data_IF_010363250538
#
_entry.id   IF_010363250538
#
_cell.length_a   1.000
_cell.length_b   1.000
_cell.length_c   1.000
_cell.angle_alpha   90.00
_cell.angle_beta   90.00
_cell.angle_gamma   90.00
#
_symmetry.space_group_name_H-M   'P 1'
#
loop_
_entity.id
_entity.type
_entity.pdbx_description
1 polymer ?
#
# COMPACT_ATOMS: atom_id res chain seq x y z
N UNK A 1 -18.79 -9.78 4.33
CA UNK A 1 -18.50 -8.79 3.90
C UNK A 1 -17.38 -7.67 4.09
N UNK A 2 -16.70 -7.60 3.22
CA UNK A 2 -15.03 -6.49 3.16
C UNK A 2 -15.61 -5.74 3.36
N UNK A 3 -14.64 -4.71 4.51
CA UNK A 3 -14.82 -3.72 5.18
C UNK A 3 -14.42 -2.40 3.79
N UNK A 4 -15.26 -1.65 3.73
CA UNK A 4 -14.89 -0.61 2.84
C UNK A 4 -15.53 0.83 3.00
N UNK A 5 -14.78 1.82 3.32
CA UNK A 5 -14.95 3.70 3.49
C UNK A 5 -15.02 3.95 2.27
N UNK A 6 -15.98 4.88 1.81
CA UNK A 6 -16.59 4.91 0.73
C UNK A 6 -16.94 6.55 0.91
N UNK A 7 -16.12 7.50 0.46
CA UNK A 7 -16.31 9.38 0.46
C UNK A 7 -16.84 9.89 -0.57
N UNK A 8 -17.56 10.46 -0.84
CA UNK A 8 -17.39 11.38 -2.05
C UNK A 8 -18.65 10.61 -3.15
N UNK A 9 -18.58 10.93 -4.35
CA UNK A 9 -19.50 10.48 -5.12
C UNK A 9 -18.95 10.25 -6.61
N UNK A 10 -19.00 9.96 -7.83
CA UNK A 10 -18.73 9.91 -8.81
C UNK A 10 -18.98 11.65 -9.47
N UNK A 11 -18.16 12.38 -10.40
CA UNK A 11 -18.81 13.51 -10.61
C UNK A 11 -18.58 13.85 -12.13
N UNK A 12 -19.49 14.57 -13.45
CA UNK A 12 -19.47 14.59 -14.80
C UNK A 12 -17.86 14.80 -14.89
N UNK A 13 -17.23 15.41 -13.75
CA UNK A 13 -15.36 15.63 -14.57
C UNK A 13 -15.19 14.66 -14.00
N UNK A 14 -15.21 13.63 -12.67
CA UNK A 14 -14.20 12.49 -12.52
C UNK A 14 -15.17 11.53 -12.26
N UNK A 15 -15.49 10.83 -13.33
CA UNK A 15 -16.39 9.77 -13.44
C UNK A 15 -15.74 8.43 -12.75
N UNK A 16 -14.35 7.92 -12.83
CA UNK A 16 -13.59 6.82 -12.63
C UNK A 16 -13.49 6.92 -10.75
N UNK A 17 -14.15 5.92 -10.06
CA UNK A 17 -13.96 5.78 -8.80
C UNK A 17 -12.08 5.26 -8.52
N UNK A 18 -12.01 5.88 -7.14
CA UNK A 18 -10.59 5.50 -6.91
C UNK A 18 -10.92 4.33 -5.89
N UNK A 19 -9.64 3.74 -5.84
CA UNK A 19 -9.66 1.88 -4.56
C UNK A 19 -8.25 2.44 -4.33
N UNK A 20 -8.58 2.06 -3.46
CA UNK A 20 -7.83 2.45 -2.00
C UNK A 20 -6.87 0.70 -1.31
N UNK A 21 -5.50 0.47 -1.57
CA UNK A 21 -5.14 -0.86 -0.91
C UNK A 21 -3.77 -0.67 -0.09
N UNK A 22 -4.63 -0.93 1.21
CA UNK A 22 -3.34 -0.69 2.03
C UNK A 22 -2.61 -1.58 2.44
N UNK A 23 -0.72 -1.32 2.77
CA UNK A 23 0.01 -2.10 3.27
C UNK A 23 -0.45 -2.84 4.40
N UNK A 24 0.92 -3.49 4.65
CA UNK A 24 0.67 -4.78 5.75
C UNK A 24 0.74 -3.95 6.79
N UNK A 25 0.17 -4.35 8.01
CA UNK A 25 -0.01 -4.18 9.35
C UNK A 25 -0.98 -3.45 9.30
N UNK A 26 -1.82 -2.96 8.07
CA UNK A 26 -2.93 -1.41 8.45
C UNK A 26 -3.94 -1.92 8.14
N UNK A 27 -4.89 -1.18 7.69
CA UNK A 27 -5.96 -1.13 7.10
C UNK A 27 -6.86 -0.01 6.40
N UNK A 28 -8.06 0.32 6.14
CA UNK A 28 -8.82 0.96 5.53
C UNK A 28 -8.42 2.39 5.89
N UNK A 29 -8.52 2.60 7.40
CA UNK A 29 -7.96 3.41 8.44
C UNK A 29 -6.35 4.71 7.84
N UNK A 30 -5.79 4.35 7.45
CA UNK A 30 -4.50 4.83 6.75
C UNK A 30 -4.71 5.74 6.17
N UNK A 31 -5.89 5.57 5.30
CA UNK A 31 -6.30 5.84 3.39
C UNK A 31 -7.58 7.25 4.30
N UNK A 32 -8.29 7.40 4.96
CA UNK A 32 -9.48 7.93 5.87
C UNK A 32 -8.72 8.61 6.74
N UNK A 33 -7.54 8.72 7.27
CA UNK A 33 -6.83 9.84 8.07
C UNK A 33 -6.89 11.40 7.34
N UNK A 34 -6.91 11.20 5.39
CA UNK A 34 -6.57 12.22 4.73
C UNK A 34 -6.71 12.18 3.48
N UNK A 35 -6.26 10.95 3.19
CA UNK A 35 -6.52 10.93 1.23
C UNK A 35 -8.08 10.67 1.04
N UNK A 36 -8.99 9.97 1.86
CA UNK A 36 -10.25 9.59 1.05
C UNK A 36 -10.99 11.19 1.21
N UNK A 37 -10.56 12.36 2.23
CA UNK A 37 -11.71 13.60 2.25
C UNK A 37 -10.93 14.45 1.34
N UNK A 38 -9.49 14.49 0.92
CA UNK A 38 -9.31 15.40 -0.11
C UNK A 38 -9.45 14.99 -1.15
N UNK A 39 -9.56 13.58 -1.41
CA UNK A 39 -10.00 13.05 -3.31
C UNK A 39 -11.56 13.59 -3.40
N UNK A 40 -12.09 13.23 -2.33
CA UNK A 40 -13.95 13.73 -2.02
C UNK A 40 -14.54 15.37 -2.16
N UNK A 41 -13.24 15.72 -1.54
CA UNK A 41 -13.43 17.16 -1.85
C UNK A 41 -12.96 17.79 -3.15
N UNK A 42 -12.04 16.68 -4.12
CA UNK A 42 -11.79 17.37 -5.22
C UNK A 42 -12.83 16.55 -6.63
N UNK A 43 -14.04 15.49 -6.25
CA UNK A 43 -15.32 15.58 -6.75
C UNK A 43 -14.73 14.00 -6.82
N UNK A 44 -13.85 13.23 -6.70
CA UNK A 44 -13.80 11.79 -6.81
C UNK A 44 -14.58 11.05 -5.54
N UNK A 45 -15.31 9.75 -6.39
CA UNK A 45 -15.64 9.15 -5.00
C UNK A 45 -13.95 8.01 -4.79
N UNK A 46 -13.85 8.26 -3.29
CA UNK A 46 -12.97 7.54 -3.11
C UNK A 46 -13.14 6.38 -1.86
N UNK A 47 -13.01 5.19 -1.92
CA UNK A 47 -13.29 3.97 -1.88
C UNK A 47 -11.25 3.05 -0.82
N UNK A 48 -11.67 3.11 0.68
CA UNK A 48 -10.80 2.47 1.35
C UNK A 48 -10.86 1.10 1.34
N UNK A 49 -10.14 -0.10 0.94
CA UNK A 49 -10.59 -1.21 1.29
C UNK A 49 -9.80 -1.84 2.45
N UNK A 50 -10.29 -2.35 3.57
CA UNK A 50 -9.32 -3.69 4.34
C UNK A 50 -9.65 -4.65 4.07
N UNK A 51 -8.29 -5.64 3.70
CA UNK A 51 -7.86 -6.60 3.15
C UNK A 51 -8.72 -7.40 4.61
N UNK A 52 -8.88 -8.70 3.33
CA UNK A 52 -9.55 -9.53 4.51
C UNK A 52 -8.34 -10.00 5.95
N UNK A 53 -9.32 -10.44 7.02
CA UNK A 53 -8.35 -10.16 8.26
C UNK A 53 -7.83 -9.41 8.86
N UNK A 54 -7.85 -8.03 8.37
CA UNK A 54 -7.79 -5.85 8.74
C UNK A 54 -9.07 -5.58 8.60
N UNK A 55 -8.85 -4.86 9.76
CA UNK A 55 -10.04 -3.64 9.95
C UNK A 55 -11.38 -4.51 10.28
N UNK A 56 -12.23 -4.01 9.83
CA UNK A 56 -13.56 -4.62 9.74
C UNK A 56 -13.73 -5.93 9.15
N UNK A 57 -12.83 -6.21 8.04
CA UNK A 57 -13.08 -7.28 7.22
C UNK A 57 -13.02 -8.75 7.54
N UNK A 58 -13.77 -9.66 7.92
CA UNK A 58 -13.55 -11.03 8.16
C UNK A 58 -13.06 -11.56 7.36
N UNK A 59 -11.77 -13.05 7.95
CA UNK A 59 -11.41 -13.85 7.64
C UNK A 59 -12.10 -15.32 7.72
N UNK A 60 -12.06 -15.71 6.71
CA UNK A 60 -12.68 -17.46 6.61
C UNK A 60 -11.51 -18.22 6.76
N UNK A 61 -10.39 -17.89 7.28
CA UNK A 61 -9.05 -19.07 7.63
C UNK A 61 -8.17 -17.91 8.64
N UNK A 62 -7.07 -18.72 9.21
CA UNK A 62 -6.14 -18.06 10.15
C UNK A 62 -5.40 -16.92 9.26
N UNK A 63 -4.94 -15.87 9.78
CA UNK A 63 -4.76 -14.85 8.91
C UNK A 63 -3.54 -15.26 8.35
N UNK A 64 -2.62 -15.72 9.19
CA UNK A 64 -1.26 -16.48 8.76
C UNK A 64 -1.16 -17.52 7.74
N UNK A 65 -2.23 -17.72 6.94
CA UNK A 65 -2.72 -18.41 5.78
C UNK A 65 -3.00 -17.46 4.44
N UNK A 66 -3.55 -16.68 4.86
CA UNK A 66 -3.79 -15.69 4.03
C UNK A 66 -2.98 -15.59 2.89
N UNK A 67 -3.08 -15.44 1.72
CA UNK A 67 -1.85 -15.00 0.43
C UNK A 67 -2.11 -13.81 -0.22
N UNK A 68 -1.16 -13.48 -1.13
CA UNK A 68 -1.39 -12.49 -1.75
C UNK A 68 -2.49 -12.57 -2.60
N UNK A 69 -2.45 -13.82 -3.35
CA UNK A 69 -3.73 -14.19 -4.36
C UNK A 69 -5.15 -14.24 -3.38
N UNK A 70 -5.07 -13.96 -2.15
CA UNK A 70 -6.22 -13.78 -1.70
C UNK A 70 -6.59 -12.34 -1.38
N UNK A 71 -5.05 -11.64 -1.24
CA UNK A 71 -5.78 -10.29 -1.30
C UNK A 71 -5.97 -9.27 -2.83
N UNK A 72 -5.41 -10.05 -3.64
CA UNK A 72 -5.69 -9.43 -5.22
C UNK A 72 -7.27 -9.95 -5.16
N UNK A 73 -7.88 -11.35 -4.68
CA UNK A 73 -9.32 -11.48 -4.80
C UNK A 73 -9.96 -10.68 -4.22
N UNK A 74 -9.83 -9.81 -2.93
CA UNK A 74 -10.51 -9.00 -2.71
C UNK A 74 -10.46 -7.58 -3.06
N UNK A 75 -9.57 -7.36 -3.95
CA UNK A 75 -9.37 -6.06 -4.78
C UNK A 75 -10.59 -6.36 -5.99
N UNK A 76 -10.64 -7.47 -6.57
CA UNK A 76 -11.34 -7.70 -7.77
C UNK A 76 -12.85 -7.95 -7.44
N UNK A 77 -13.10 -8.50 -6.24
CA UNK A 77 -14.34 -8.70 -5.55
C UNK A 77 -15.05 -6.73 -5.62
N UNK A 78 -14.41 -5.95 -5.13
CA UNK A 78 -14.60 -5.08 -4.81
C UNK A 78 -14.98 -3.65 -6.28
N UNK A 79 -13.60 -4.08 -6.70
CA UNK A 79 -13.46 -3.29 -8.41
C UNK A 79 -14.64 -3.62 -9.20
N UNK A 80 -14.92 -5.25 -8.74
CA UNK A 80 -16.37 -5.52 -10.00
C UNK A 80 -17.70 -4.96 -9.59
N UNK A 81 -17.67 -5.12 -8.34
CA UNK A 81 -18.90 -4.32 -7.41
C UNK A 81 -19.35 -2.50 -7.94
N UNK A 82 -18.02 -2.18 -8.46
CA UNK A 82 -18.01 -0.95 -8.57
C UNK A 82 -19.09 -0.69 -10.41
N UNK A 83 -19.21 0.55 -10.46
CA UNK A 83 -19.98 0.83 -12.01
C UNK A 83 -19.19 0.60 -12.87
N UNK A 84 -17.99 1.16 -12.87
CA UNK A 84 -16.81 1.54 -14.26
C UNK A 84 -15.60 0.96 -13.10
N UNK A 85 -14.21 0.28 -13.62
CA UNK A 85 -13.47 -0.09 -13.42
C UNK A 85 -12.58 1.23 -12.31
N UNK A 86 -12.14 1.17 -11.46
CA UNK A 86 -11.43 2.21 -10.73
C UNK A 86 -9.69 2.32 -11.11
N UNK A 87 -9.49 3.54 -10.47
CA UNK A 87 -8.37 3.95 -10.53
C UNK A 87 -7.74 3.32 -9.13
N UNK A 88 -6.75 2.28 -9.21
CA UNK A 88 -6.29 1.00 -8.20
C UNK A 88 -5.12 1.89 -7.41
N UNK A 89 -4.96 2.49 -6.15
CA UNK A 89 -3.64 2.84 -5.72
C UNK A 89 -3.36 2.01 -4.58
N UNK A 90 -2.24 1.20 -4.61
CA UNK A 90 -1.70 0.54 -3.15
C UNK A 90 -0.50 0.96 -2.63
N UNK A 91 -0.37 0.93 -1.51
CA UNK A 91 0.94 1.78 -0.83
C UNK A 91 1.27 -0.17 -0.19
N UNK A 92 2.58 0.15 -0.36
CA UNK A 92 3.45 -1.34 0.64
C UNK A 92 2.95 -2.61 -0.18
N UNK A 93 2.84 -2.90 0.46
CA UNK A 93 2.40 -4.38 0.04
C UNK A 93 0.74 -4.25 -0.44
N UNK A 94 0.46 -3.23 -0.37
CA UNK A 94 -1.22 -2.84 -1.20
C UNK A 94 -0.20 -2.81 -2.53
N UNK A 95 0.51 -1.91 -3.06
CA UNK A 95 0.94 -1.61 -4.06
C UNK A 95 1.74 -3.03 -4.93
N UNK A 96 1.73 -3.94 -4.11
CA UNK A 96 2.30 -5.49 -5.06
C UNK A 96 1.21 -6.09 -5.22
N UNK A 97 0.05 -5.95 -4.54
CA UNK A 97 -1.85 -6.78 -4.75
C UNK A 97 -1.94 -6.07 -6.17
N UNK A 98 -1.96 -4.59 -6.09
CA UNK A 98 -2.24 -3.73 -7.43
C UNK A 98 -1.21 -4.34 -8.26
N UNK A 99 -0.07 -4.48 -8.73
CA UNK A 99 0.53 -4.96 -9.43
C UNK A 99 0.44 -6.48 -9.99
N UNK A 100 -0.09 -7.11 -8.78
CA UNK A 100 -0.75 -8.64 -8.90
C UNK A 100 -1.75 -8.44 -9.67
N UNK A 101 -3.07 -7.57 -9.24
CA UNK A 101 -4.60 -7.23 -10.05
C UNK A 101 -4.12 -6.74 -11.00
N UNK A 102 -3.19 -6.05 -11.23
CA UNK A 102 -3.08 -5.08 -12.78
C UNK A 102 -2.56 -6.36 -13.98
N UNK A 103 -2.01 -7.27 -13.67
CA UNK A 103 -1.57 -8.43 -14.43
C UNK A 103 -2.66 -9.66 -15.32
N UNK A 104 -4.17 -8.94 -14.97
CA UNK A 104 -5.20 -10.38 -15.65
C UNK A 104 -6.31 -9.24 -15.48
N UNK A 105 -6.07 -7.99 -14.99
CA UNK A 105 -7.42 -6.68 -15.14
C UNK A 105 -7.02 -5.72 -15.43
N UNK A 106 -7.84 -4.78 -16.18
CA UNK A 106 -8.28 -3.53 -16.52
C UNK A 106 -8.31 -2.30 -15.75
N UNK A 107 -7.63 -1.32 -15.71
CA UNK A 107 -7.72 -0.29 -14.94
C UNK A 107 -7.66 0.75 -15.82
N UNK A 108 -8.14 1.98 -15.38
CA UNK A 108 -7.68 3.11 -16.54
C UNK A 108 -6.10 3.56 -16.35
N UNK A 109 -5.97 3.58 -14.54
CA UNK A 109 -4.79 4.42 -14.30
C UNK A 109 -4.29 2.89 -12.78
N UNK A 110 -3.02 3.04 -12.99
CA UNK A 110 -2.61 2.54 -11.26
C UNK A 110 -1.79 3.21 -10.50
N UNK A 111 -1.56 3.52 -9.58
CA UNK A 111 -0.27 4.05 -8.15
C UNK A 111 0.09 3.60 -7.51
N UNK A 112 1.48 3.26 -7.23
CA UNK A 112 1.99 1.92 -6.70
C UNK A 112 3.06 3.39 -6.04
N UNK A 113 2.77 3.51 -4.13
CA UNK A 113 3.19 4.41 -3.21
C UNK A 113 3.86 3.59 -2.01
N UNK A 114 5.24 4.21 -2.56
CA UNK A 114 6.16 3.31 -1.36
C UNK A 114 6.01 1.59 -1.49
N UNK A 115 5.67 1.27 -3.05
CA UNK A 115 5.39 -0.58 -2.67
C UNK A 115 6.36 -1.31 -3.29
N UNK A 116 6.45 -2.48 -2.74
CA UNK A 116 6.84 -3.79 -2.82
C UNK A 116 7.40 -3.67 -4.15
N UNK A 117 8.83 -3.88 -4.27
CA UNK A 117 9.31 -3.85 -5.94
C UNK A 117 8.63 -5.33 -6.49
N UNK A 118 8.43 -5.47 -7.89
CA UNK A 118 8.09 -6.62 -8.24
C UNK A 118 9.56 -7.48 -8.10
N UNK A 119 10.25 -7.15 -7.77
CA UNK A 119 11.32 -8.05 -7.29
C UNK A 119 11.54 -8.63 -5.94
N UNK A 120 10.05 -8.73 -5.33
CA UNK A 120 9.75 -8.98 -4.32
C UNK A 120 10.60 -8.30 -2.69
N UNK A 121 10.35 -8.95 -1.46
CA UNK A 121 10.85 -8.29 -0.49
C UNK A 121 12.02 -8.72 0.19
N UNK A 122 12.69 -9.83 -0.34
CA UNK A 122 14.08 -10.54 -0.23
C UNK A 122 14.98 -9.46 0.75
N UNK A 123 15.30 -8.35 -0.60
CA UNK A 123 16.47 -7.46 0.10
C UNK A 123 15.59 -7.07 1.41
N UNK A 124 14.48 -6.32 1.67
CA UNK A 124 14.15 -5.63 2.75
C UNK A 124 13.91 -6.81 4.02
N UNK A 125 13.53 -7.78 4.36
CA UNK A 125 14.06 -9.11 5.01
C UNK A 125 15.23 -9.30 5.22
N UNK A 126 16.18 -9.43 4.63
CA UNK A 126 17.39 -9.70 4.69
C UNK A 126 18.29 -8.22 5.44
N UNK A 127 18.22 -7.11 5.11
CA UNK A 127 18.29 -5.62 5.91
C UNK A 127 17.61 -5.65 7.21
N UNK A 128 16.53 -6.51 7.17
CA UNK A 128 15.77 -5.99 8.68
C UNK A 128 16.37 -7.39 9.47
N UNK A 129 16.52 -8.38 9.05
CA UNK A 129 16.99 -9.27 10.34
C UNK A 129 18.39 -9.15 10.35
N UNK A 130 19.23 -8.81 9.52
CA UNK A 130 20.92 -8.17 10.13
C UNK A 130 20.47 -7.23 11.33
N UNK A 131 19.69 -6.28 11.20
CA UNK A 131 20.05 -5.20 12.09
C UNK A 131 19.02 -5.71 13.64
N UNK A 132 17.89 -6.25 13.32
CA UNK A 132 16.66 -7.04 14.06
C UNK A 132 16.98 -8.23 14.46
N UNK A 133 17.80 -9.11 14.38
CA UNK A 133 17.57 -10.52 14.00
C UNK A 133 16.55 -11.62 15.11
N UNK A 134 17.19 -11.00 16.81
CA UNK A 134 15.53 -11.77 17.03
C UNK A 134 14.58 -11.29 17.12
N UNK A 135 13.43 -9.94 16.94
CA UNK A 135 12.06 -9.80 16.68
C UNK A 135 12.06 -10.39 15.41
N UNK A 136 12.38 -11.00 14.43
CA UNK A 136 12.65 -11.28 13.00
C UNK A 136 12.50 -12.97 13.84
N UNK A 137 13.46 -13.63 13.84
CA UNK A 137 13.33 -14.77 14.49
C UNK A 137 12.36 -15.30 15.52
N UNK A 138 11.85 -14.48 16.27
CA UNK A 138 10.43 -14.62 17.17
C UNK A 138 9.23 -14.57 16.52
N UNK A 139 9.16 -13.28 15.35
CA UNK A 139 8.10 -13.34 14.48
C UNK A 139 7.83 -14.58 13.74
N UNK A 140 9.21 -15.01 13.09
CA UNK A 140 9.04 -16.51 12.55
C UNK A 140 8.70 -17.54 12.90
N UNK A 141 8.89 -17.98 13.90
CA UNK A 141 8.46 -19.03 14.95
C UNK A 141 7.37 -19.16 15.76
N UNK A 142 6.32 -17.58 15.76
CA UNK A 142 5.63 -17.56 16.92
C UNK A 142 4.25 -17.59 15.81
N UNK A 143 4.61 -17.40 14.29
CA UNK A 143 3.58 -16.57 13.45
C UNK A 143 2.86 -15.06 13.59
N UNK A 144 3.62 -14.61 14.77
CA UNK A 144 3.00 -13.38 15.29
C UNK A 144 4.06 -11.82 14.17
N UNK A 145 3.68 -11.66 13.23
CA UNK A 145 4.51 -10.68 13.44
C UNK A 145 4.15 -8.86 13.70
N UNK A 146 3.52 -8.61 14.07
CA UNK A 146 3.21 -7.54 14.85
C UNK A 146 4.15 -7.23 16.32
N UNK A 147 4.90 -8.61 16.63
CA UNK A 147 5.80 -8.51 17.66
C UNK A 147 7.08 -7.66 17.42
N UNK A 148 7.38 -7.42 16.14
CA UNK A 148 8.30 -6.80 15.89
C UNK A 148 8.31 -5.47 16.14
N UNK A 149 6.83 -4.72 16.32
CA UNK A 149 6.51 -3.29 15.79
C UNK A 149 5.89 -3.01 17.60
N UNK A 150 6.88 -3.18 18.23
CA UNK A 150 6.45 -3.19 19.75
C UNK A 150 6.87 -1.81 20.68
N UNK A 151 7.75 -1.65 19.85
CA UNK A 151 8.19 0.02 20.21
C UNK A 151 7.80 0.72 19.24
N UNK A 152 8.17 2.06 20.25
CA UNK A 152 7.15 3.57 18.80
C UNK A 152 8.61 3.50 18.39
N UNK A 153 10.07 3.30 18.81
CA UNK A 153 11.17 3.36 18.04
C UNK A 153 11.04 2.76 16.59
N UNK A 154 10.90 1.28 16.77
CA UNK A 154 10.91 0.65 15.47
C UNK A 154 9.74 1.27 14.54
N UNK A 155 8.86 1.09 14.76
CA UNK A 155 7.32 2.08 13.89
C UNK A 155 7.89 3.08 13.47
N UNK A 156 8.84 4.18 14.20
CA UNK A 156 9.38 5.48 13.21
C UNK A 156 10.12 5.08 12.31
N UNK A 157 11.15 4.26 12.69
CA UNK A 157 12.31 3.59 11.81
C UNK A 157 11.78 3.44 10.40
N UNK A 158 10.99 2.24 10.89
CA UNK A 158 10.34 2.08 9.67
C UNK A 158 9.39 2.45 8.79
N UNK A 159 8.55 3.16 9.34
CA UNK A 159 7.16 3.78 8.68
C UNK A 159 7.04 5.65 8.66
N UNK A 160 7.82 6.43 9.66
CA UNK A 160 7.57 7.22 9.42
C UNK A 160 9.37 8.32 9.61
N UNK A 161 9.18 9.56 9.14
CA UNK A 161 10.38 10.67 9.10
C UNK A 161 10.54 10.93 10.55
N UNK A 162 11.69 11.80 10.58
CA UNK A 162 11.88 12.30 11.78
C UNK A 162 11.24 13.49 12.29
N UNK A 163 10.07 13.94 10.96
CA UNK A 163 9.35 15.05 10.83
C UNK A 163 7.62 14.85 11.65
N UNK A 164 7.33 13.70 11.52
CA UNK A 164 6.07 12.71 12.24
C UNK A 164 6.11 13.43 13.58
N UNK A 165 5.38 14.04 13.98
CA UNK A 165 5.07 14.09 15.91
C UNK A 165 5.08 12.53 16.96
N UNK A 166 5.43 12.34 17.68
CA UNK A 166 5.78 11.37 18.53
C UNK A 166 4.70 10.99 18.76
N UNK A 167 3.44 11.70 19.18
CA UNK A 167 2.30 11.98 19.57
C UNK A 167 1.40 11.06 18.22
N UNK A 168 1.90 11.21 16.76
CA UNK A 168 1.30 10.68 15.68
C UNK A 168 1.52 9.23 15.50
N UNK A 169 2.93 9.43 15.79
CA UNK A 169 3.60 7.47 16.12
C UNK A 169 3.03 6.60 16.67
N UNK A 170 2.53 7.18 18.24
CA UNK A 170 2.19 6.27 19.05
C UNK A 170 0.80 5.90 18.93
N UNK A 171 0.03 7.07 18.10
CA UNK A 171 -1.23 6.64 17.46
C UNK A 171 -1.55 6.08 16.85
N UNK A 172 -0.49 5.77 15.48
CA UNK A 172 -0.86 4.99 14.46
C UNK A 172 -0.36 3.74 15.10
N UNK A 173 0.74 3.63 15.79
CA UNK A 173 1.49 2.09 15.89
C UNK A 173 0.02 1.45 16.59
N UNK A 174 -0.52 2.23 17.22
CA UNK A 174 -1.71 1.61 18.40
C UNK A 174 -2.85 1.04 17.64
N UNK A 175 -2.87 1.58 16.14
CA UNK A 175 -3.58 1.01 15.10
C UNK A 175 -2.73 -0.30 14.22
N UNK A 176 -2.18 -0.78 14.07
CA UNK A 176 -1.21 -1.61 13.61
C UNK A 176 -1.66 -3.26 14.12
N UNK A 177 -2.28 -3.97 13.20
CA UNK A 177 -2.63 -5.09 13.29
C UNK A 177 -1.64 -6.35 13.01
N UNK A 178 -2.38 -7.76 12.89
CA UNK A 178 -1.28 -8.77 12.44
C UNK A 178 -1.66 -8.56 10.79
N UNK A 179 0.01 -9.23 10.83
CA UNK A 179 -0.18 -9.61 9.03
C UNK A 179 0.16 -11.10 8.73
N UNK A 180 -0.21 -11.66 7.43
CA UNK A 180 -0.21 -12.70 7.10
C UNK A 180 1.47 -12.84 6.74
N UNK A 181 2.31 -14.37 7.57
CA UNK A 181 3.32 -14.98 7.44
C UNK A 181 3.29 -15.16 5.65
N UNK A 182 2.06 -16.09 4.99
CA UNK A 182 2.06 -16.67 3.81
C UNK A 182 2.28 -15.61 2.98
N UNK A 183 2.05 -14.24 2.99
CA UNK A 183 2.14 -13.26 2.29
C UNK A 183 3.70 -12.82 2.54
N UNK A 184 4.31 -12.67 3.00
CA UNK A 184 5.78 -12.68 3.39
C UNK A 184 6.51 -13.41 2.13
N UNK A 185 6.16 -14.78 2.42
CA UNK A 185 6.65 -15.99 1.54
C UNK A 185 6.36 -15.68 -0.26
N UNK A 186 5.08 -15.67 -0.43
CA UNK A 186 4.28 -15.24 -2.10
C UNK A 186 5.61 -14.15 -2.11
N UNK A 187 5.41 -12.85 -1.78
CA UNK A 187 6.19 -11.86 -2.02
C UNK A 187 7.29 -11.76 -2.11
N UNK A 188 8.36 -13.07 -1.20
CA UNK A 188 9.81 -13.19 -1.45
C UNK A 188 10.23 -13.63 -2.72
N UNK A 189 9.22 -15.13 -3.03
CA UNK A 189 10.13 -15.91 -4.48
C UNK A 189 8.20 -16.36 -4.77
N UNK A 190 7.22 -16.49 -4.33
CA UNK A 190 6.68 -17.40 -5.10
C UNK A 190 5.55 -16.95 -5.86
N UNK A 191 4.71 -15.18 -5.74
CA UNK A 191 4.07 -15.22 -6.67
C UNK A 191 4.49 -13.27 -6.75
N UNK A 192 5.69 -13.22 -7.28
CA UNK A 192 6.51 -12.24 -8.11
C UNK A 192 5.70 -11.69 -9.27
N UNK A 193 5.21 -10.54 -9.19
CA UNK A 193 4.39 -9.90 -10.36
C UNK A 193 5.63 -9.93 -11.64
N UNK A 194 4.51 -10.01 -12.50
CA UNK A 194 4.85 -9.60 -14.06
C UNK A 194 4.96 -8.46 -15.04
N UNK A 195 5.84 -7.80 -14.39
CA UNK A 195 5.78 -5.85 -14.83
C UNK A 195 5.10 -6.51 -16.80
N UNK A 196 5.62 -7.22 -17.61
CA UNK A 196 5.74 -7.45 -19.04
C UNK A 196 3.97 -7.72 -18.94
N UNK A 197 3.34 -8.12 -18.65
CA UNK A 197 2.19 -8.20 -18.70
C UNK A 197 1.29 -7.07 -17.88
N UNK A 198 1.50 -5.94 -17.52
CA UNK A 198 0.71 -4.49 -17.35
C UNK A 198 1.04 -3.58 -18.16
N UNK A 199 0.05 -3.44 -19.44
CA UNK A 199 -0.43 -2.33 -19.78
C UNK A 199 -1.15 -0.67 -19.27
N UNK A 200 -1.50 -1.03 -18.24
CA UNK A 200 -2.43 0.28 -17.27
C UNK A 200 -1.01 1.14 -17.16
N UNK A 201 -0.88 2.52 -17.22
CA UNK A 201 -0.25 3.52 -16.76
C UNK A 201 0.08 3.53 -15.45
N UNK A 202 1.19 3.67 -15.10
CA UNK A 202 1.61 3.93 -13.51
C UNK A 202 1.90 4.90 -13.81
N UNK A 203 1.77 5.58 -12.00
CA UNK A 203 2.45 6.54 -11.78
C UNK A 203 3.15 5.44 -10.14
N UNK A 204 4.44 6.23 -10.63
CA UNK A 204 5.12 4.93 -9.16
C UNK A 204 5.69 6.14 -8.20
N UNK A 205 5.59 5.82 -7.13
CA UNK A 205 6.27 7.52 -5.89
C UNK A 205 6.65 6.60 -4.81
N UNK A 206 7.80 7.32 -4.50
CA UNK A 206 9.17 6.78 -3.72
C UNK A 206 9.27 7.80 -2.56
N UNK A 207 9.84 7.14 -1.23
CA UNK A 207 10.08 7.94 -0.03
C UNK A 207 11.12 7.73 -0.07
N UNK A 208 12.18 9.18 0.59
CA UNK A 208 13.31 9.49 0.82
C UNK A 208 14.16 8.98 1.90
N UNK A 209 13.01 8.80 3.10
CA UNK A 209 13.04 8.14 4.04
C UNK A 209 12.81 7.12 4.52
N UNK A 210 12.41 6.08 3.53
CA UNK A 210 11.84 5.33 3.75
C UNK A 210 12.95 4.53 4.22
N UNK A 211 11.88 3.43 5.63
CA UNK A 211 12.77 2.52 6.20
C UNK A 211 12.55 1.33 5.61
N UNK A 212 11.53 0.40 4.88
CA UNK A 212 11.29 -0.74 4.32
C UNK A 212 12.16 -0.77 2.89
N UNK A 213 12.17 -0.03 1.94
CA UNK A 213 12.13 0.43 0.16
C UNK A 213 13.19 1.21 0.76
N UNK A 214 14.41 1.05 -0.66
CA UNK A 214 15.28 2.21 -0.97
C UNK A 214 14.86 3.01 -2.25
N UNK A 215 15.40 3.76 -2.22
CA UNK A 215 15.39 4.74 -3.91
C UNK A 215 15.62 4.21 -4.58
N UNK A 216 16.55 3.44 -4.77
CA UNK A 216 17.33 2.64 -5.85
C UNK A 216 16.11 1.16 -6.08
N UNK A 217 15.40 1.09 -5.07
CA UNK A 217 14.40 0.33 -5.54
C UNK A 217 12.75 0.43 -5.92
N UNK A 218 12.46 1.66 -5.48
CA UNK A 218 11.57 2.59 -6.32
C UNK A 218 11.82 2.81 -7.53
N UNK A 219 13.11 3.54 -8.28
CA UNK A 219 13.35 3.41 -9.22
C UNK A 219 13.72 2.38 -10.25
N UNK A 220 13.72 1.21 -9.58
CA UNK A 220 13.99 -0.23 -9.98
C UNK A 220 12.82 -0.64 -10.03
N UNK A 221 11.60 -0.30 -9.46
CA UNK A 221 10.23 -0.61 -10.07
C UNK A 221 9.61 -0.01 -11.15
N UNK A 222 9.53 1.23 -11.41
CA UNK A 222 9.22 2.37 -12.26
C UNK A 222 9.74 1.96 -13.19
N UNK A 223 11.14 1.59 -13.44
CA UNK A 223 11.87 1.14 -15.11
C UNK A 223 11.26 -0.39 -15.04
N UNK A 224 10.78 -1.34 -14.32
CA UNK A 224 10.12 -2.33 -14.74
C UNK A 224 8.84 -2.18 -14.72
N UNK A 225 8.76 -1.26 -15.02
CA UNK A 225 6.96 -0.63 -15.66
C UNK A 225 7.00 0.48 -16.74
N UNK A 226 8.10 0.64 -17.38
CA UNK A 226 8.49 1.48 -18.69
C UNK A 226 8.29 3.22 -17.78
N UNK A 227 8.50 3.37 -16.61
CA UNK A 227 8.02 4.61 -16.20
C UNK A 227 9.39 5.02 -15.19
N UNK A 228 8.97 6.44 -14.70
CA UNK A 228 9.89 6.76 -13.42
C UNK A 228 9.46 7.39 -12.70
N UNK A 229 10.05 6.58 -11.28
CA UNK A 229 9.81 7.02 -10.05
C UNK A 229 10.19 8.30 -9.65
N UNK A 230 9.07 8.97 -9.00
CA UNK A 230 9.16 10.14 -8.35
C UNK A 230 9.50 10.05 -6.32
N UNK A 231 10.43 10.87 -6.35
CA UNK A 231 10.68 10.80 -4.92
C UNK A 231 10.67 12.00 -3.78
N UNK A 232 9.76 11.44 -2.85
CA UNK A 232 9.71 12.62 -1.79
C UNK A 232 10.97 12.82 -0.49
N UNK A 233 11.88 13.65 -0.71
CA UNK A 233 12.78 13.16 0.01
C UNK A 233 12.95 13.34 1.57
N UNK A 234 12.09 14.13 2.01
CA UNK A 234 11.95 14.60 3.39
C UNK A 234 10.78 13.52 4.13
N UNK A 235 10.43 12.15 3.24
CA UNK A 235 9.17 11.31 3.98
C UNK A 235 9.39 10.24 4.03
N UNK A 236 8.96 9.45 5.08
CA UNK A 236 8.91 7.76 5.48
C UNK A 236 8.27 7.15 4.68
N UNK A 237 8.32 5.71 5.10
CA UNK A 237 7.20 4.79 4.09
C UNK A 237 5.73 5.31 4.07
N UNK A 238 5.10 5.45 5.49
CA UNK A 238 3.51 5.71 5.07
C UNK A 238 3.00 7.02 4.62
N UNK A 239 3.64 7.58 3.47
CA UNK A 239 3.63 8.91 3.14
C UNK A 239 1.91 9.57 3.18
N UNK A 240 0.89 8.24 3.49
CA UNK A 240 -0.69 8.92 3.28
C UNK A 240 -0.77 9.39 4.74
N UNK A 241 0.52 9.26 6.18
CA UNK A 241 0.63 9.49 7.23
C UNK A 241 1.38 10.57 7.95
N UNK A 242 2.14 10.98 6.60
CA UNK A 242 3.48 12.25 7.28
C UNK A 242 3.25 13.04 6.83
N UNK A 243 3.33 14.22 7.78
CA UNK A 243 3.35 15.80 7.58
C UNK A 243 3.02 16.39 6.51
N UNK A 244 3.69 16.07 5.09
CA UNK A 244 3.74 16.07 3.65
C UNK A 244 2.52 15.61 2.98
N UNK A 245 2.00 15.14 3.21
CA UNK A 245 0.74 13.86 2.66
C UNK A 245 0.27 14.58 1.37
N UNK A 246 0.27 16.11 1.58
CA UNK A 246 -0.83 16.76 0.64
C UNK A 246 -0.21 16.92 -0.10
N UNK A 247 0.99 17.08 -0.72
CA UNK A 247 1.74 17.08 -1.75
C UNK A 247 1.90 15.87 -2.54
N UNK A 248 1.62 14.94 -1.74
CA UNK A 248 1.89 13.64 -2.29
C UNK A 248 0.15 13.28 -3.32
N UNK A 249 -0.93 13.66 -2.29
CA UNK A 249 -1.87 13.66 -2.68
C UNK A 249 -2.52 14.80 -4.15
N UNK A 250 -1.86 15.67 -4.07
CA UNK A 250 -1.76 17.18 -4.89
C UNK A 250 -1.07 16.38 -6.47
N UNK A 251 -0.10 15.67 -5.82
CA UNK A 251 0.48 14.77 -7.20
C UNK A 251 0.01 14.05 -7.75
N UNK A 252 -0.98 12.58 -7.32
CA UNK A 252 -1.61 11.71 -7.80
C UNK A 252 -2.68 11.92 -8.45
N UNK A 253 -3.32 13.38 -7.76
CA UNK A 253 -4.38 14.00 -8.54
C UNK A 253 -4.28 14.78 -9.57
N UNK A 254 -3.00 15.73 -9.45
CA UNK A 254 -2.38 16.04 -11.19
C UNK A 254 -1.96 15.24 -12.32
N UNK A 255 -1.29 14.00 -11.58
CA UNK A 255 -1.17 13.18 -12.45
C UNK A 255 -2.61 12.77 -13.20
N UNK A 256 -3.70 11.90 -12.27
CA UNK A 256 -4.82 11.82 -13.13
C UNK A 256 -5.37 12.27 -14.16
N UNK A 257 -5.06 13.92 -13.78
CA UNK A 257 -5.79 14.76 -14.92
C UNK A 257 -5.00 15.09 -15.76
N UNK A 258 -3.34 15.01 -16.02
CA UNK A 258 -2.82 14.85 -17.07
C UNK A 258 -3.26 13.26 -17.97
N UNK A 259 -3.59 12.36 -17.34
CA UNK A 259 -4.17 10.83 -18.31
C UNK A 259 -5.62 11.33 -18.46
N UNK A 260 -6.54 12.25 -18.17
CA UNK A 260 -7.84 12.40 -18.45
C UNK A 260 -8.34 12.02 -18.00
N UNK A 261 -8.30 11.65 -16.61
CA UNK A 261 -9.34 10.86 -15.29
C UNK A 261 -9.90 11.82 -14.36
#
# INVERSE_FOLDING_TARGET
>A
MLELIDKGSCSDTHPTPLLFVHGGWHAAWCWDEHFLDFFADNGYRALALSLRGHGGSPAAKPIRTISIADYVEDVVTVAEGLPTPPVVIGHSMGGFVVQKYLETHQAPAGVLLASIPPKGIGPFLMRWTKRQPWPMTRALLTGKSLHIFRSPEIVREKFFSQRTPEAEVLRYAALLQEESQRVSRDASLLLLPHPERVTTPLLVLGAGRDGCFTVKEAHATARAYGTEAEIFPDMGHNMMLEPGWASVAERIHSWMTSQGI
#
